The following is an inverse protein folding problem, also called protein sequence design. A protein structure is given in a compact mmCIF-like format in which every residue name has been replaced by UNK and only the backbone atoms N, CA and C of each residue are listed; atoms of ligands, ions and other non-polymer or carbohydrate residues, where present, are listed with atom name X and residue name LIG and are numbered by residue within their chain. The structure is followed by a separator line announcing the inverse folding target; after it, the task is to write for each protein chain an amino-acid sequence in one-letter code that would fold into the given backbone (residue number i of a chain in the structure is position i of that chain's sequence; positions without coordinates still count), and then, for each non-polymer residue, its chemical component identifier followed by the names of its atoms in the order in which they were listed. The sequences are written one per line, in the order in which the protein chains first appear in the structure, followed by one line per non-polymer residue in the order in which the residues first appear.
data_IF_823796479666
#
_entry.id   IF_823796479666
#
_cell.length_a   1.000
_cell.length_b   1.000
_cell.length_c   1.000
_cell.angle_alpha   90.00
_cell.angle_beta   90.00
_cell.angle_gamma   90.00
#
_symmetry.space_group_name_H-M   'P 1'
#
loop_
_entity.id
_entity.type
_entity.pdbx_description
1 polymer ?
#
# COMPACT_ATOMS: atom_id res chain seq x y z
N UNK A 1 15.04 19.02 20.94
CA UNK A 1 14.59 17.39 20.23
C UNK A 1 13.38 17.31 19.39
N UNK A 2 12.65 18.57 19.15
CA UNK A 2 11.57 18.25 18.08
C UNK A 2 12.13 18.86 16.96
N UNK A 3 13.10 19.24 16.30
CA UNK A 3 13.62 19.68 15.03
C UNK A 3 14.46 18.52 14.35
N UNK A 4 14.91 16.95 15.51
CA UNK A 4 15.99 16.07 15.15
C UNK A 4 14.96 14.58 15.27
N UNK A 5 13.19 14.94 15.40
CA UNK A 5 12.54 13.56 15.55
C UNK A 5 12.51 13.20 16.55
N UNK A 6 13.47 12.98 17.38
CA UNK A 6 13.28 12.64 19.29
C UNK A 6 12.02 13.07 19.71
N UNK A 7 11.58 14.33 19.84
CA UNK A 7 10.36 14.81 20.66
C UNK A 7 9.05 14.79 19.01
N UNK A 8 7.95 13.84 19.65
CA UNK A 8 7.03 13.72 18.55
C UNK A 8 6.36 15.18 18.60
N UNK A 9 5.56 15.66 19.54
CA UNK A 9 5.43 17.13 19.85
C UNK A 9 6.13 17.93 20.58
N UNK A 10 5.19 19.02 20.60
CA UNK A 10 5.76 20.02 21.64
C UNK A 10 4.46 20.33 22.01
N UNK A 11 4.32 20.80 23.79
CA UNK A 11 2.86 21.96 24.25
C UNK A 11 3.38 22.45 24.94
N UNK A 12 2.57 24.02 25.14
CA UNK A 12 3.67 25.04 26.09
C UNK A 12 3.11 24.64 27.53
N UNK A 13 2.21 23.59 27.97
CA UNK A 13 1.56 24.02 29.51
C UNK A 13 1.67 21.65 29.87
N UNK A 14 1.77 21.61 30.49
CA UNK A 14 2.13 19.87 31.40
C UNK A 14 0.32 18.95 30.91
N UNK A 15 -0.70 20.33 31.32
CA UNK A 15 -2.09 19.54 30.50
C UNK A 15 -2.49 19.64 29.28
N UNK A 16 -1.44 20.67 28.74
CA UNK A 16 -1.56 20.37 27.20
C UNK A 16 -0.54 19.00 26.80
N UNK A 17 -0.19 18.47 27.27
CA UNK A 17 1.24 17.36 27.00
C UNK A 17 -0.01 16.25 27.35
N UNK A 18 -0.42 16.24 28.55
CA UNK A 18 -0.96 15.23 28.90
C UNK A 18 -2.42 14.68 28.29
N UNK A 19 -3.21 16.26 28.28
CA UNK A 19 -4.37 16.16 27.11
C UNK A 19 -3.48 15.31 25.39
N UNK A 20 -2.55 15.63 24.56
CA UNK A 20 -2.29 15.05 23.81
C UNK A 20 -1.76 13.74 23.70
N UNK A 21 -1.10 13.11 24.99
CA UNK A 21 -1.01 12.09 25.26
C UNK A 21 -2.04 11.00 25.23
N UNK A 22 -2.82 11.48 25.52
CA UNK A 22 -4.62 10.57 25.99
C UNK A 22 -4.90 10.74 24.62
N UNK A 23 -5.18 11.73 23.39
CA UNK A 23 -5.79 11.95 22.30
C UNK A 23 -4.54 10.79 21.70
N UNK A 24 -3.92 10.71 21.77
CA UNK A 24 -2.87 9.49 20.85
C UNK A 24 -2.87 8.22 21.40
N UNK A 25 -3.59 8.20 22.56
CA UNK A 25 -4.15 6.80 23.31
C UNK A 25 -5.28 6.22 22.43
N UNK A 26 -6.21 7.37 22.26
CA UNK A 26 -7.43 7.50 21.94
C UNK A 26 -7.11 6.59 20.18
N UNK A 27 -6.39 6.68 19.47
CA UNK A 27 -6.42 6.03 18.47
C UNK A 27 -6.19 4.77 18.49
N UNK A 28 -4.91 3.93 19.78
CA UNK A 28 -4.34 2.74 19.87
C UNK A 28 -5.09 1.73 20.79
N UNK A 29 -5.31 0.48 20.31
CA UNK A 29 -5.84 -0.24 21.32
C UNK A 29 -5.46 -1.06 22.49
N UNK A 30 -6.57 -0.90 23.21
CA UNK A 30 -6.36 -0.96 24.85
C UNK A 30 -5.42 -1.86 25.33
N UNK A 31 -5.06 -2.69 24.47
CA UNK A 31 -3.81 -4.10 24.89
C UNK A 31 -3.31 -4.49 23.43
N UNK A 32 -2.95 -5.38 23.33
CA UNK A 32 -2.21 -6.26 21.83
C UNK A 32 -3.04 -7.14 21.35
N UNK A 33 -4.50 -8.10 22.00
CA UNK A 33 -4.68 -8.76 21.78
C UNK A 33 -6.41 -7.97 21.49
N UNK A 34 -6.79 -7.01 21.83
CA UNK A 34 -7.39 -5.83 21.44
C UNK A 34 -7.56 -5.47 19.78
N UNK A 35 -8.87 -5.29 19.56
CA UNK A 35 -9.21 -4.53 18.26
C UNK A 35 -9.10 -3.16 18.04
N UNK A 36 -8.57 -2.46 16.93
CA UNK A 36 -8.42 -1.23 17.11
C UNK A 36 -9.75 -0.20 17.56
N UNK A 37 -9.36 0.66 18.52
CA UNK A 37 -10.65 1.34 18.60
C UNK A 37 -11.15 2.34 17.87
N UNK A 38 -12.32 1.99 16.69
CA UNK A 38 -13.05 2.54 15.86
C UNK A 38 -14.11 2.86 16.44
N UNK A 39 -14.50 4.29 16.18
CA UNK A 39 -15.60 5.09 17.32
C UNK A 39 -16.59 5.70 15.77
N UNK A 40 -17.56 5.92 15.98
CA UNK A 40 -19.21 5.94 15.11
C UNK A 40 -18.54 7.75 14.76
N UNK A 41 -18.24 7.57 13.49
CA UNK A 41 -17.70 8.66 12.97
C UNK A 41 -18.81 10.06 12.71
N UNK A 42 -18.73 11.34 13.09
CA UNK A 42 -19.52 12.48 13.34
C UNK A 42 -19.62 13.04 11.43
N UNK A 43 -18.44 12.66 10.92
CA UNK A 43 -18.24 12.92 9.49
C UNK A 43 -18.57 11.80 8.55
N UNK A 44 -19.74 11.91 7.53
CA UNK A 44 -20.36 10.66 7.11
C UNK A 44 -18.84 10.21 6.11
N UNK A 45 -19.15 9.02 5.76
CA UNK A 45 -18.20 7.95 5.37
C UNK A 45 -18.19 8.15 3.44
N UNK A 46 -19.87 8.81 3.27
CA UNK A 46 -19.92 8.80 1.79
C UNK A 46 -20.23 9.79 1.40
N UNK A 47 -19.38 10.94 1.99
CA UNK A 47 -19.54 12.15 1.40
C UNK A 47 -18.07 12.13 0.01
N UNK A 48 -18.41 13.29 -0.53
CA UNK A 48 -16.99 13.39 -1.14
C UNK A 48 -15.51 13.77 -0.81
N UNK A 49 -14.65 14.02 -1.38
CA UNK A 49 -13.48 14.33 -0.58
C UNK A 49 -13.28 16.10 -1.07
N UNK A 50 -13.69 17.13 -0.66
CA UNK A 50 -13.88 18.60 -1.43
C UNK A 50 -12.42 19.04 -1.57
N UNK A 51 -11.56 18.97 -0.79
CA UNK A 51 -10.05 19.31 -1.57
C UNK A 51 -9.35 18.23 -2.74
N UNK A 52 -9.01 18.99 -3.74
CA UNK A 52 -8.66 18.22 -4.73
C UNK A 52 -6.61 18.95 -4.90
N UNK A 53 -6.09 17.72 -4.89
CA UNK A 53 -4.35 17.82 -5.54
C UNK A 53 -4.48 18.78 -6.54
N UNK A 54 -3.46 19.25 -6.68
CA UNK A 54 -3.11 20.05 -7.99
C UNK A 54 -1.68 20.09 -8.43
N UNK A 55 -1.85 20.03 -9.90
CA UNK A 55 -0.20 20.01 -9.87
C UNK A 55 0.61 20.92 -9.73
N UNK A 56 0.37 22.07 -9.11
CA UNK A 56 1.05 22.95 -8.32
C UNK A 56 1.07 22.24 -6.93
N UNK A 57 2.63 23.22 -6.06
CA UNK A 57 2.60 22.45 -5.07
C UNK A 57 1.67 23.08 -3.95
N UNK A 58 1.49 22.16 -3.00
CA UNK A 58 0.58 22.46 -1.83
C UNK A 58 0.55 22.20 -0.89
N UNK A 59 0.27 22.41 0.59
CA UNK A 59 0.58 21.87 1.53
C UNK A 59 -0.48 20.70 1.67
N UNK A 60 0.46 19.17 1.75
CA UNK A 60 -0.74 17.29 2.30
C UNK A 60 -1.06 18.15 3.22
N UNK A 61 -1.06 18.55 3.90
CA UNK A 61 -2.07 18.83 5.59
C UNK A 61 -3.80 19.22 4.60
N UNK A 62 -3.91 20.13 3.79
CA UNK A 62 -5.02 20.32 3.28
C UNK A 62 -5.83 18.87 2.34
N UNK A 63 -5.19 18.27 2.13
CA UNK A 63 -5.85 17.14 0.90
C UNK A 63 -5.79 15.90 2.66
N UNK A 64 -5.84 15.86 3.86
CA UNK A 64 -5.46 15.11 4.36
C UNK A 64 -6.90 15.59 5.72
N UNK A 65 -6.66 16.62 5.99
CA UNK A 65 -7.15 17.41 6.72
C UNK A 65 -8.35 18.14 6.68
N UNK A 66 -8.34 19.00 5.26
CA UNK A 66 -8.86 19.97 4.73
C UNK A 66 -8.60 21.24 4.94
N UNK A 67 -8.95 22.48 4.38
CA UNK A 67 -8.84 23.51 4.56
C UNK A 67 -10.22 24.73 4.43
N UNK A 68 -10.06 26.00 4.82
CA UNK A 68 -10.65 26.93 4.90
C UNK A 68 -10.60 27.10 3.44
N UNK A 69 -11.72 27.35 2.48
CA UNK A 69 -12.11 27.84 1.30
C UNK A 69 -11.60 29.21 0.89
N UNK A 70 -10.52 29.42 -0.13
CA UNK A 70 -9.78 30.58 -0.41
C UNK A 70 -10.90 31.49 -0.69
N UNK A 71 -11.85 31.28 -2.13
CA UNK A 71 -12.60 32.07 -2.28
C UNK A 71 -13.62 32.20 -1.40
N UNK A 72 -14.40 31.76 -0.15
CA UNK A 72 -15.48 32.17 0.62
C UNK A 72 -14.69 31.48 1.69
N UNK A 73 -14.86 32.35 2.55
CA UNK A 73 -14.49 31.90 3.63
C UNK A 73 -15.25 31.09 4.89
N UNK A 74 -16.24 31.48 4.94
CA UNK A 74 -17.44 30.21 5.12
C UNK A 74 -17.85 29.22 5.43
N UNK A 75 -17.08 28.58 4.05
CA UNK A 75 -17.04 27.16 3.43
C UNK A 75 -15.64 26.51 3.86
N UNK A 76 -16.35 25.36 3.91
CA UNK A 76 -14.85 24.43 4.19
C UNK A 76 -14.82 23.13 3.79
N UNK A 77 -13.01 23.56 2.83
CA UNK A 77 -13.00 22.25 1.84
C UNK A 77 -12.77 20.95 2.76
N UNK A 78 -13.50 19.90 2.60
CA UNK A 78 -13.20 18.49 3.58
C UNK A 78 -12.03 17.80 2.88
N UNK A 79 -11.28 17.42 3.74
CA UNK A 79 -10.21 16.66 3.41
C UNK A 79 -10.86 14.62 3.16
N UNK A 80 -9.34 14.21 2.70
CA UNK A 80 -10.12 12.87 3.06
C UNK A 80 -10.34 12.31 4.32
N UNK A 81 -9.86 12.59 5.15
CA UNK A 81 -9.78 12.00 6.73
C UNK A 81 -11.16 12.93 7.54
N UNK A 82 -11.36 12.09 8.71
CA UNK A 82 -12.43 12.73 9.17
C UNK A 82 -11.94 14.20 10.12
N UNK A 83 -13.00 15.21 9.82
CA UNK A 83 -12.48 16.63 10.55
C UNK A 83 -12.24 16.70 11.75
N UNK A 84 -11.18 17.19 11.92
CA UNK A 84 -10.39 17.13 12.94
C UNK A 84 -9.56 16.21 13.91
N UNK A 85 -9.72 14.83 13.11
CA UNK A 85 -9.09 13.63 13.09
C UNK A 85 -7.56 13.90 13.36
N UNK A 86 -6.98 14.55 12.34
CA UNK A 86 -5.36 14.40 12.02
C UNK A 86 -4.20 14.91 13.28
N UNK A 87 -3.81 13.88 13.23
CA UNK A 87 -2.81 14.59 14.40
C UNK A 87 -1.51 14.21 14.27
N UNK A 88 -0.65 15.28 13.75
CA UNK A 88 0.96 15.31 13.10
C UNK A 88 1.46 15.06 14.30
N UNK A 89 2.94 13.86 13.96
CA UNK A 89 3.84 14.25 14.50
C UNK A 89 5.36 14.47 14.26
N UNK A 90 6.37 14.84 14.83
CA UNK A 90 7.85 14.75 14.18
C UNK A 90 7.75 16.00 12.92
N UNK A 91 6.70 16.83 13.06
CA UNK A 91 6.51 18.20 12.09
C UNK A 91 7.34 18.88 11.92
N UNK A 92 8.63 19.68 12.63
CA UNK A 92 10.00 20.67 12.17
C UNK A 92 10.63 19.25 11.31
N UNK A 93 11.09 17.99 11.96
CA UNK A 93 12.30 17.45 11.56
C UNK A 93 11.30 16.78 10.15
N UNK A 94 12.04 16.68 9.23
CA UNK A 94 12.19 16.03 7.49
C UNK A 94 10.99 16.55 7.19
N UNK A 95 10.61 17.58 6.59
CA UNK A 95 9.39 18.68 6.59
C UNK A 95 8.89 18.13 4.98
N UNK A 96 9.63 17.24 4.38
CA UNK A 96 9.21 16.65 2.95
C UNK A 96 8.54 15.89 2.89
N UNK A 97 8.56 15.20 4.64
CA UNK A 97 7.64 13.80 4.21
C UNK A 97 6.65 14.28 6.16
N UNK A 98 5.47 13.62 5.76
CA UNK A 98 3.85 15.04 6.71
C UNK A 98 3.81 13.12 7.38
N UNK A 99 4.03 13.08 8.61
CA UNK A 99 3.71 11.96 9.63
C UNK A 99 2.52 11.99 10.42
N UNK A 100 1.48 11.43 10.98
CA UNK A 100 0.53 11.56 11.48
C UNK A 100 -0.36 10.70 11.86
N UNK A 101 -1.09 10.45 12.79
CA UNK A 101 -2.26 9.85 12.72
C UNK A 101 -3.26 10.44 12.49
N UNK A 102 -4.87 10.05 11.66
CA UNK A 102 -6.01 10.39 11.78
C UNK A 102 -7.09 9.17 11.96
N UNK A 103 -8.51 9.60 11.43
CA UNK A 103 -9.69 8.42 11.07
C UNK A 103 -9.84 8.56 10.12
N UNK A 104 -10.48 7.70 9.46
CA UNK A 104 -11.33 7.36 8.19
C UNK A 104 -12.52 7.12 8.55
N UNK A 105 -13.58 7.39 8.75
CA UNK A 105 -14.73 6.78 8.95
C UNK A 105 -14.98 6.25 10.35
N UNK A 106 -13.99 6.94 11.32
CA UNK A 106 -13.84 6.40 12.50
C UNK A 106 -12.79 5.42 12.76
N UNK A 107 -12.28 5.11 11.83
CA UNK A 107 -11.12 3.95 11.77
C UNK A 107 -10.18 4.44 12.16
N UNK A 108 -8.95 4.56 13.16
CA UNK A 108 -7.55 5.04 13.46
C UNK A 108 -6.63 4.27 12.48
N UNK A 109 -5.89 5.51 11.85
CA UNK A 109 -4.96 4.79 10.73
C UNK A 109 -3.54 5.60 11.20
N UNK A 110 -2.63 5.27 10.89
CA UNK A 110 -1.31 5.34 10.64
C UNK A 110 -1.58 6.06 9.48
N UNK A 111 -0.51 7.04 9.59
CA UNK A 111 -0.80 8.25 7.86
C UNK A 111 0.64 8.54 7.36
N UNK A 112 1.44 8.99 6.24
CA UNK A 112 2.39 8.85 5.28
C UNK A 112 1.81 9.96 4.41
N UNK A 113 2.17 10.89 4.01
CA UNK A 113 1.92 12.00 2.85
C UNK A 113 3.49 12.90 3.05
N UNK A 114 3.29 13.37 1.20
CA UNK A 114 4.30 13.60 0.97
C UNK A 114 4.28 15.21 0.45
N UNK A 115 5.34 16.38 1.16
CA UNK A 115 5.62 17.88 0.69
C UNK A 115 5.58 18.21 -0.87
N UNK A 116 5.02 18.50 -1.74
CA UNK A 116 5.15 19.12 -2.67
C UNK A 116 5.98 19.93 -3.09
N UNK A 117 5.66 21.52 -2.04
CA UNK A 117 6.45 22.69 -2.19
C UNK A 117 7.90 22.26 -1.79
N UNK A 118 8.87 23.03 -1.95
CA UNK A 118 10.24 23.25 -1.62
C UNK A 118 10.21 23.69 -0.02
N UNK A 119 11.32 22.83 0.85
CA UNK A 119 11.15 22.86 2.16
C UNK A 119 12.55 23.88 1.88
N UNK A 120 12.54 24.62 3.48
CA UNK A 120 13.62 25.48 4.01
C UNK A 120 14.63 25.07 5.35
N UNK A 121 15.63 24.31 5.00
CA UNK A 121 15.88 23.22 6.56
C UNK A 121 16.65 24.31 7.00
N UNK A 122 16.72 24.99 8.35
CA UNK A 122 17.38 25.65 8.99
C UNK A 122 18.34 24.71 9.86
N UNK A 123 19.50 24.94 9.52
CA UNK A 123 20.74 24.05 10.00
C UNK A 123 21.55 24.87 11.17
N UNK A 124 21.46 24.74 12.73
CA UNK A 124 21.86 26.01 13.44
C UNK A 124 23.47 25.77 13.43
N UNK A 125 24.01 26.64 13.64
CA UNK A 125 25.64 26.73 14.23
C UNK A 125 25.87 25.76 15.29
N UNK A 126 27.21 25.57 15.03
CA UNK A 126 27.92 24.75 16.44
C UNK A 126 28.42 25.19 17.20
N UNK A 127 28.24 25.70 18.59
CA UNK A 127 28.57 26.39 18.83
C UNK A 127 30.17 25.82 19.54
N UNK A 128 30.75 24.61 19.34
CA UNK A 128 31.46 24.06 19.96
C UNK A 128 32.62 24.52 18.82
N UNK A 129 32.01 24.95 17.30
CA UNK A 129 33.43 25.07 16.03
C UNK A 129 32.67 26.55 15.92
N UNK A 130 34.42 27.24 15.75
CA UNK A 130 34.25 28.83 15.58
C UNK A 130 34.13 28.97 14.07
N UNK A 131 34.43 27.63 12.57
CA UNK A 131 34.18 28.22 11.73
C UNK A 131 32.08 27.76 11.09
N UNK A 132 31.69 27.46 12.31
CA UNK A 132 30.68 26.94 11.90
C UNK A 132 29.22 28.02 11.87
N UNK A 133 28.73 27.70 11.18
CA UNK A 133 27.87 29.12 10.79
C UNK A 133 26.23 28.24 10.69
N UNK A 134 25.21 29.45 11.04
CA UNK A 134 23.60 28.55 10.57
C UNK A 134 24.02 28.80 9.00
N UNK A 135 23.29 26.99 8.46
CA UNK A 135 23.01 26.91 7.07
C UNK A 135 21.74 27.12 6.37
N UNK A 136 20.96 27.68 5.83
CA UNK A 136 19.72 26.99 4.77
C UNK A 136 19.98 26.21 3.99
N UNK A 137 19.12 24.95 3.91
CA UNK A 137 19.50 24.03 3.04
C UNK A 137 18.12 23.83 2.24
N UNK A 138 17.91 24.31 0.81
CA UNK A 138 16.39 24.14 0.25
C UNK A 138 16.39 22.52 0.18
N UNK A 139 15.52 21.52 0.19
CA UNK A 139 15.28 20.44 -0.33
C UNK A 139 13.77 20.48 -0.57
N UNK A 140 13.72 19.89 -1.94
CA UNK A 140 12.87 19.43 -2.94
C UNK A 140 11.67 18.85 -2.68
N UNK A 141 10.57 19.48 -2.91
CA UNK A 141 9.39 18.52 -2.35
C UNK A 141 9.07 17.20 -3.68
N UNK A 142 8.93 15.96 -3.30
CA UNK A 142 8.78 14.79 -3.43
C UNK A 142 9.81 14.21 -3.88
N UNK A 143 10.74 14.30 -2.94
CA UNK A 143 12.07 13.85 -2.72
C UNK A 143 12.25 12.93 -1.74
N UNK A 144 13.10 12.07 -1.24
CA UNK A 144 13.58 11.67 -0.29
C UNK A 144 14.76 11.39 0.00
N UNK A 145 14.99 12.27 1.18
CA UNK A 145 16.28 12.85 1.60
C UNK A 145 16.66 11.68 2.87
N UNK A 146 17.87 11.40 3.69
CA UNK A 146 18.18 10.48 4.41
C UNK A 146 16.96 11.16 5.67
N UNK A 147 17.38 12.20 6.24
CA UNK A 147 15.86 12.52 7.32
C UNK A 147 15.00 11.96 6.98
N UNK A 148 14.22 11.91 5.43
CA UNK A 148 12.64 12.18 5.20
C UNK A 148 12.58 10.06 5.02
N UNK A 149 13.86 9.91 4.71
CA UNK A 149 13.86 8.14 4.75
C UNK A 149 13.36 7.80 5.91
N UNK A 150 14.50 7.99 6.79
CA UNK A 150 14.89 7.95 8.06
C UNK A 150 13.36 8.13 9.17
N UNK A 151 12.73 9.07 8.76
CA UNK A 151 11.65 9.73 9.33
C UNK A 151 9.96 8.67 8.82
N UNK A 152 10.41 8.46 8.01
CA UNK A 152 9.29 7.70 6.96
C UNK A 152 9.42 5.82 8.09
N UNK A 153 10.64 5.68 7.87
CA UNK A 153 10.53 3.93 8.59
C UNK A 153 10.64 4.21 9.95
N UNK A 154 10.82 4.84 10.66
CA UNK A 154 10.55 5.39 12.23
C UNK A 154 8.78 5.25 12.47
N UNK A 155 8.52 6.09 11.29
CA UNK A 155 6.57 6.41 11.42
C UNK A 155 6.16 4.57 11.40
N UNK A 156 6.46 3.97 9.95
CA UNK A 156 5.93 2.98 10.01
C UNK A 156 6.28 1.91 11.33
N UNK A 157 7.76 1.64 12.02
CA UNK A 157 7.89 0.91 13.31
C UNK A 157 7.02 1.71 14.16
N UNK A 158 6.76 2.56 14.45
CA UNK A 158 5.68 3.15 15.44
C UNK A 158 4.59 2.83 15.03
N UNK A 159 3.79 2.76 13.73
CA UNK A 159 2.45 2.59 13.52
C UNK A 159 2.47 0.83 13.60
N UNK A 160 3.23 0.37 13.33
CA UNK A 160 3.30 -1.19 13.81
C UNK A 160 3.14 -2.09 14.73
N UNK A 161 4.32 -1.28 15.86
CA UNK A 161 3.97 -1.66 17.30
C UNK A 161 3.17 -0.97 17.91
N UNK A 162 1.95 -0.05 17.55
CA UNK A 162 0.82 0.80 17.97
C UNK A 162 -0.08 -0.49 17.16
N UNK A 163 -0.07 -1.33 16.07
CA UNK A 163 -1.46 -2.19 15.89
C UNK A 163 -1.99 -1.07 14.84
N UNK A 164 -2.07 -0.10 14.35
CA UNK A 164 -2.31 0.80 13.18
C UNK A 164 -2.18 -0.31 11.88
N UNK A 165 -3.50 0.20 11.44
CA UNK A 165 -3.35 0.13 9.77
C UNK A 165 -2.72 1.43 9.65
N UNK A 166 -1.98 1.12 8.24
CA UNK A 166 -1.18 2.52 7.55
C UNK A 166 -1.88 3.07 6.27
N UNK A 167 -1.77 3.97 5.91
CA UNK A 167 -2.02 4.78 4.64
C UNK A 167 -0.99 5.72 4.44
N UNK A 168 -0.25 5.04 3.19
CA UNK A 168 0.76 6.27 2.48
C UNK A 168 -0.14 6.86 1.52
N UNK A 169 0.30 7.68 1.14
CA UNK A 169 -0.35 9.04 -0.03
C UNK A 169 1.06 9.05 -0.74
N UNK A 170 2.07 8.12 -1.30
CA UNK A 170 2.77 8.44 -1.96
C UNK A 170 2.61 9.56 -3.43
N UNK A 171 3.91 10.52 -3.20
CA UNK A 171 3.92 11.62 -3.93
C UNK A 171 5.81 11.59 -4.58
N UNK A 172 6.41 10.26 -4.32
CA UNK A 172 7.92 10.45 -4.73
C UNK A 172 8.35 10.55 -5.91
N UNK A 173 9.32 11.32 -6.93
CA UNK A 173 10.10 11.30 -7.74
C UNK A 173 11.02 10.34 -7.87
N UNK A 174 11.69 10.18 -6.28
CA UNK A 174 12.50 9.44 -6.02
C UNK A 174 13.50 9.84 -4.87
N UNK A 175 14.78 8.43 -4.48
CA UNK A 175 15.52 9.65 -3.87
C UNK A 175 16.46 10.20 -4.37
N UNK A 176 17.13 10.92 -3.39
CA UNK A 176 18.10 12.19 -3.68
C UNK A 176 19.46 11.20 -4.40
N UNK A 177 20.02 11.68 -5.29
CA UNK A 177 20.92 10.71 -6.00
C UNK A 177 22.46 12.01 -5.32
N UNK A 178 21.81 13.01 -4.73
CA UNK A 178 23.07 13.82 -4.67
C UNK A 178 24.53 13.06 -4.20
N UNK A 179 25.48 13.49 -4.15
CA UNK A 179 26.91 12.88 -3.60
C UNK A 179 26.94 13.02 -1.99
N UNK A 180 26.49 14.56 -1.27
CA UNK A 180 26.16 14.53 0.06
C UNK A 180 24.95 13.52 0.71
N UNK A 181 23.52 13.60 -0.07
CA UNK A 181 22.93 12.45 0.68
C UNK A 181 22.87 11.06 0.61
N UNK A 182 23.88 10.53 -0.45
CA UNK A 182 24.43 9.38 -0.75
C UNK A 182 25.60 9.10 0.52
N UNK A 183 26.51 9.68 1.15
CA UNK A 183 27.82 10.46 1.66
C UNK A 183 27.00 10.22 3.37
N UNK A 184 25.72 10.55 3.54
CA UNK A 184 24.97 10.65 4.57
C UNK A 184 24.23 9.21 4.56
N UNK A 185 24.58 8.43 3.75
CA UNK A 185 23.48 7.26 3.79
C UNK A 185 22.20 6.72 3.59
N UNK A 186 21.44 7.40 2.50
CA UNK A 186 20.63 7.28 2.42
C UNK A 186 20.19 6.66 1.78
N UNK A 187 20.88 5.26 1.32
CA UNK A 187 20.64 3.90 0.72
C UNK A 187 20.23 2.94 2.16
N UNK A 188 20.93 3.49 2.97
CA UNK A 188 20.44 2.36 4.56
C UNK A 188 18.90 2.98 4.91
N UNK A 189 18.73 4.31 4.87
CA UNK A 189 17.09 4.27 5.28
C UNK A 189 16.36 4.23 4.57
N UNK A 190 16.32 3.39 3.51
CA UNK A 190 15.98 3.20 2.00
C UNK A 190 15.59 1.68 2.27
N UNK A 191 16.65 1.30 3.10
CA UNK A 191 16.60 -0.21 3.13
C UNK A 191 15.62 -0.28 4.47
N UNK A 192 15.47 0.53 5.65
CA UNK A 192 15.01 0.57 6.64
C UNK A 192 13.20 0.73 5.80
N UNK A 193 12.88 1.42 4.97
CA UNK A 193 11.72 1.21 4.62
C UNK A 193 11.31 0.16 4.57
N UNK A 194 11.84 -0.87 3.39
CA UNK A 194 11.57 -2.13 3.31
C UNK A 194 11.12 -3.39 4.25
N UNK A 195 12.19 -2.89 5.48
CA UNK A 195 11.97 -3.70 6.50
C UNK A 195 10.74 -3.30 7.79
N UNK A 196 10.43 -1.87 6.94
CA UNK A 196 9.38 -1.72 8.43
C UNK A 196 8.43 -2.44 7.66
N UNK A 197 8.02 -2.55 6.24
CA UNK A 197 6.91 -2.56 5.28
C UNK A 197 6.82 -4.10 5.70
N UNK A 198 7.72 -5.36 5.24
CA UNK A 198 7.99 -6.08 5.38
C UNK A 198 7.41 -6.90 6.73
N UNK A 199 8.07 -6.47 7.65
CA UNK A 199 7.70 -7.17 9.42
C UNK A 199 6.02 -6.12 9.59
N UNK A 200 5.79 -5.43 8.94
CA UNK A 200 4.30 -4.81 9.23
C UNK A 200 3.16 -5.85 9.12
N UNK A 201 2.13 -5.83 10.49
CA UNK A 201 1.31 -7.01 10.78
C UNK A 201 -0.16 -6.52 10.59
N UNK A 202 -0.16 -5.18 10.07
CA UNK A 202 -2.18 -4.49 9.79
C UNK A 202 -1.77 -4.40 8.07
N UNK A 203 -3.17 -3.83 7.90
CA UNK A 203 -3.48 -3.70 6.19
C UNK A 203 -2.48 -2.24 6.51
N UNK A 204 -2.17 -2.22 4.77
CA UNK A 204 -1.25 -0.99 4.41
C UNK A 204 -2.06 -0.44 2.75
N UNK A 205 -2.78 0.42 3.08
CA UNK A 205 -3.32 1.33 1.98
C UNK A 205 -2.25 2.02 1.26
N UNK A 206 -1.73 1.71 0.43
CA UNK A 206 -0.96 2.70 -0.47
C UNK A 206 -1.80 3.06 -1.70
N UNK A 207 -2.05 4.85 -1.58
CA UNK A 207 -3.07 5.35 -2.15
C UNK A 207 -2.11 6.85 -3.24
N UNK A 208 -2.05 6.74 -4.72
CA UNK A 208 -1.00 7.85 -5.38
C UNK A 208 -2.33 8.51 -5.85
N UNK A 209 -2.37 9.70 -5.37
CA UNK A 209 -2.97 11.02 -5.59
C UNK A 209 -3.35 11.35 -6.96
N UNK A 210 -4.24 12.72 -7.08
CA UNK A 210 -4.07 12.98 -8.47
C UNK A 210 -3.11 14.23 -8.17
N UNK A 211 -2.45 13.87 -10.12
CA UNK A 211 -1.00 14.53 -9.88
C UNK A 211 0.02 14.30 -9.34
N UNK A 212 -0.57 13.10 -8.19
CA UNK A 212 0.86 12.16 -7.51
C UNK A 212 1.91 11.40 -8.30
N UNK A 213 2.97 11.31 -8.46
CA UNK A 213 3.75 10.24 -9.09
C UNK A 213 4.42 9.31 -8.02
N UNK A 214 4.91 8.30 -8.72
CA UNK A 214 5.68 7.48 -7.90
C UNK A 214 6.74 6.52 -9.05
N UNK A 215 7.85 7.05 -8.93
CA UNK A 215 9.14 7.34 -10.02
C UNK A 215 10.28 6.27 -8.69
N UNK A 216 10.84 5.13 -10.21
CA UNK A 216 12.20 4.74 -10.04
C UNK A 216 12.30 3.99 -8.59
N UNK A 217 13.42 4.14 -7.80
CA UNK A 217 13.33 3.67 -6.34
C UNK A 217 12.45 3.85 -5.47
N UNK A 218 11.66 5.12 -5.73
CA UNK A 218 10.33 5.17 -4.64
C UNK A 218 9.17 4.18 -4.52
N UNK A 219 9.02 4.08 -6.01
CA UNK A 219 8.24 2.68 -6.43
C UNK A 219 8.72 1.38 -5.63
N UNK A 220 9.75 1.19 -5.94
CA UNK A 220 10.37 -0.13 -5.25
C UNK A 220 10.87 -0.49 -3.99
N UNK A 221 10.51 0.56 -2.93
CA UNK A 221 10.48 0.60 -1.66
C UNK A 221 9.05 0.43 -1.05
N UNK A 222 7.84 0.48 -1.76
CA UNK A 222 6.62 1.15 -1.61
C UNK A 222 5.60 -0.36 -2.20
N UNK A 223 6.23 -1.09 -2.72
CA UNK A 223 5.52 -1.74 -3.82
C UNK A 223 5.01 -2.86 -2.48
N UNK A 224 3.71 -3.32 -3.73
CA UNK A 224 2.94 -4.69 -2.46
C UNK A 224 3.65 -6.19 -2.76
N UNK A 225 5.01 -5.85 -3.35
CA UNK A 225 5.05 -7.63 -3.30
C UNK A 225 6.35 -7.63 -1.55
N UNK A 226 6.64 -6.06 -1.23
CA UNK A 226 7.35 -6.41 -0.33
C UNK A 226 6.50 -7.26 0.48
N UNK A 227 5.51 -6.79 1.12
CA UNK A 227 4.12 -7.35 2.06
C UNK A 227 2.62 -8.08 1.34
N UNK A 228 2.81 -8.76 0.47
CA UNK A 228 1.59 -8.87 -0.25
C UNK A 228 0.38 -9.94 0.46
N UNK A 229 0.31 -9.85 1.65
CA UNK A 229 -0.39 -10.26 2.36
C UNK A 229 -1.32 -8.94 2.93
N UNK A 230 -0.72 -7.68 3.39
CA UNK A 230 -0.83 -6.73 3.83
C UNK A 230 -1.26 -5.60 3.32
N UNK A 231 -0.58 -5.57 2.13
CA UNK A 231 0.27 -4.31 1.22
C UNK A 231 -1.23 -4.70 -0.16
N UNK A 232 -2.02 -3.11 -0.09
CA UNK A 232 -2.93 -3.05 -1.26
C UNK A 232 -2.24 -1.61 -1.84
N UNK A 233 -2.01 -1.33 -3.47
CA UNK A 233 -1.64 -0.06 -4.09
C UNK A 233 -3.30 0.11 -4.81
N UNK A 234 -3.41 1.57 -5.11
CA UNK A 234 -4.19 2.32 -5.67
C UNK A 234 -3.74 3.64 -6.48
N UNK A 235 -4.11 3.81 -7.70
CA UNK A 235 -3.84 5.09 -8.47
C UNK A 235 -4.93 5.69 -8.81
N UNK A 236 -5.06 7.37 -8.24
CA UNK A 236 -6.30 8.16 -8.47
C UNK A 236 -5.59 8.24 -10.35
N UNK A 237 -7.01 8.22 -11.07
CA UNK A 237 -7.17 8.24 -12.67
C UNK A 237 -5.75 9.45 -13.21
N UNK A 238 -6.11 10.87 -12.40
CA UNK A 238 -4.67 11.64 -13.03
C UNK A 238 -3.44 11.73 -12.47
N UNK A 239 -2.83 10.28 -11.62
CA UNK A 239 -1.75 9.87 -11.07
C UNK A 239 -0.80 9.72 -12.22
N UNK A 240 0.59 9.85 -11.83
CA UNK A 240 1.48 9.05 -13.05
C UNK A 240 2.46 7.75 -12.15
N UNK A 241 3.22 7.13 -12.99
CA UNK A 241 4.11 6.07 -12.06
C UNK A 241 5.18 5.33 -13.33
N UNK A 242 5.84 4.92 -12.99
CA UNK A 242 7.16 4.67 -14.25
C UNK A 242 8.67 4.57 -13.47
N UNK A 243 9.69 4.11 -14.37
CA UNK A 243 10.71 3.59 -13.82
C UNK A 243 11.64 5.11 -13.79
N UNK A 244 11.77 5.68 -14.27
CA UNK A 244 11.93 7.58 -14.75
C UNK A 244 10.70 8.31 -14.74
N UNK A 245 10.90 9.46 -15.29
CA UNK A 245 10.26 10.72 -15.71
C UNK A 245 10.17 10.69 -17.01
N UNK A 246 9.17 10.71 -18.00
CA UNK A 246 9.16 11.09 -19.35
C UNK A 246 10.37 11.90 -19.71
N UNK A 247 10.52 12.85 -19.76
CA UNK A 247 11.95 13.62 -19.90
C UNK A 247 12.81 12.80 -19.85
N UNK A 248 13.60 12.08 -18.95
CA UNK A 248 14.22 10.97 -19.06
C UNK A 248 14.62 9.95 -19.67
N UNK A 249 13.19 9.65 -20.17
CA UNK A 249 12.92 8.06 -20.96
C UNK A 249 13.21 8.68 -22.27
N UNK A 250 13.09 9.88 -22.57
CA UNK A 250 13.13 10.59 -24.14
C UNK A 250 14.81 10.84 -24.19
N UNK A 251 15.36 11.26 -23.41
CA UNK A 251 17.48 11.06 -22.95
C UNK A 251 17.87 10.25 -23.65
N UNK A 252 17.23 9.03 -22.93
CA UNK A 252 17.79 7.44 -22.89
C UNK A 252 17.21 7.03 -24.27
N UNK A 253 16.19 6.93 -24.34
CA UNK A 253 15.47 5.72 -24.98
C UNK A 253 14.84 6.38 -26.74
N UNK A 254 14.51 7.73 -26.91
CA UNK A 254 14.20 8.16 -27.57
C UNK A 254 15.06 9.72 -28.14
N UNK A 255 16.23 9.28 -28.41
CA UNK A 255 17.15 10.42 -29.02
C UNK A 255 16.70 11.17 -30.34
N UNK A 256 18.14 12.28 -30.37
CA UNK A 256 17.89 12.81 -31.71
C UNK A 256 18.01 12.40 -33.03
N UNK A 257 18.22 11.09 -32.98
CA UNK A 257 18.04 10.13 -34.31
C UNK A 257 16.76 9.62 -34.61
N UNK A 258 16.16 9.58 -33.86
CA UNK A 258 14.88 8.93 -33.20
C UNK A 258 13.65 9.90 -33.31
N UNK A 259 14.33 10.91 -32.88
CA UNK A 259 13.19 12.17 -33.41
C UNK A 259 13.25 12.95 -35.20
N UNK A 260 14.98 12.48 -35.72
CA UNK A 260 14.30 12.77 -36.62
C UNK A 260 13.50 11.53 -37.68
N UNK A 261 13.95 10.98 -37.04
CA UNK A 261 13.52 9.76 -38.05
C UNK A 261 11.82 9.50 -38.23
N UNK A 262 11.45 10.39 -36.81
CA UNK A 262 10.11 10.44 -36.89
C UNK A 262 9.34 11.94 -37.13
N UNK A 263 10.34 12.67 -37.51
CA UNK A 263 10.60 13.83 -38.00
C UNK A 263 9.67 13.40 -40.12
N UNK A 264 11.03 12.90 -40.05
CA UNK A 264 11.00 12.48 -41.79
C UNK A 264 9.68 11.37 -41.99
N UNK A 265 9.01 10.88 -41.09
CA UNK A 265 8.03 9.89 -41.65
C UNK A 265 6.79 10.55 -41.03
N UNK A 266 6.64 11.95 -40.80
CA UNK A 266 5.37 12.31 -40.55
C UNK A 266 5.36 13.73 -40.84
N UNK A 267 6.42 14.70 -41.16
CA UNK A 267 6.37 15.82 -41.54
C UNK A 267 6.41 15.65 -42.87
N UNK A 268 5.14 16.74 -43.74
CA UNK A 268 5.51 16.06 -45.17
C UNK A 268 6.06 17.30 -46.02
N UNK A 269 6.75 18.35 -45.11
CA UNK A 269 7.90 19.36 -45.82
C UNK A 269 8.80 18.64 -45.92
N UNK A 270 9.54 17.83 -44.99
CA UNK A 270 10.82 17.08 -45.00
C UNK A 270 10.78 15.73 -46.51
N UNK A 271 9.56 15.37 -46.01
CA UNK A 271 9.07 13.98 -47.10
C UNK A 271 9.44 14.35 -48.53
N UNK A 272 8.85 15.76 -49.07
CA UNK A 272 8.94 16.70 -50.40
C UNK A 272 10.15 16.67 -50.77
N UNK A 273 10.87 17.37 -49.84
CA UNK A 273 12.66 17.55 -49.51
C UNK A 273 13.20 17.26 -49.94
N UNK A 274 13.02 15.39 -49.10
CA UNK A 274 14.06 14.61 -49.34
C UNK A 274 13.72 13.65 -50.55
N UNK A 275 12.59 13.73 -50.83
CA UNK A 275 12.20 13.31 -51.94
C UNK A 275 12.94 14.03 -53.34
N UNK A 276 12.72 15.09 -53.21
CA UNK A 276 13.51 16.24 -54.27
C UNK A 276 14.95 16.22 -54.18
N UNK A 277 16.05 15.93 -53.03
CA UNK A 277 17.11 15.20 -53.00
C UNK A 277 17.16 14.02 -53.31
N UNK A 278 16.41 13.13 -53.70
CA UNK A 278 16.44 12.18 -54.28
C UNK A 278 16.58 11.68 -55.94
N UNK A 279 15.96 13.01 -56.34
CA UNK A 279 16.47 13.01 -57.86
C UNK A 279 17.39 13.84 -58.41
N UNK A 280 17.33 13.30 -60.01
CA UNK A 280 18.48 14.34 -60.78
C UNK A 280 18.41 16.12 -60.24
N UNK A 281 19.15 16.34 -59.10
CA UNK A 281 19.53 17.98 -59.29
C UNK A 281 20.75 18.43 -59.61
N UNK A 282 20.74 19.99 -59.85
CA UNK A 282 22.04 21.07 -59.95
C UNK A 282 22.62 20.76 -58.30
N UNK A 283 23.95 20.79 -58.52
CA UNK A 283 24.68 21.03 -57.58
C UNK A 283 24.92 21.95 -56.35
N UNK A 284 23.98 23.57 -56.90
CA UNK A 284 23.30 24.83 -56.11
C UNK A 284 22.04 24.20 -55.76
N UNK A 285 21.18 24.02 -56.50
CA UNK A 285 19.88 23.00 -56.00
C UNK A 285 20.00 22.34 -54.49
N UNK A 286 21.14 21.31 -54.88
CA UNK A 286 20.94 20.31 -53.91
C UNK A 286 21.23 20.90 -52.38
N UNK A 287 22.43 21.99 -52.60
CA UNK A 287 22.96 22.60 -51.26
C UNK A 287 21.72 23.35 -50.63
N UNK A 288 21.10 23.80 -51.93
CA UNK A 288 19.78 24.57 -50.92
C UNK A 288 18.88 23.72 -50.48
N UNK A 289 18.39 23.01 -51.16
CA UNK A 289 17.23 22.02 -50.18
C UNK A 289 18.28 21.29 -49.37
N UNK A 290 19.84 21.03 -49.05
CA UNK A 290 19.84 20.54 -47.73
C UNK A 290 19.61 21.30 -46.40
N UNK A 291 20.23 22.49 -47.21
CA UNK A 291 20.34 23.81 -46.24
C UNK A 291 18.64 23.81 -45.68
N UNK A 292 17.79 24.08 -46.10
CA UNK A 292 16.32 23.84 -46.30
C UNK A 292 15.68 22.96 -45.33
N UNK A 293 16.33 21.70 -45.46
CA UNK A 293 16.21 20.22 -45.06
C UNK A 293 16.67 20.53 -43.56
N UNK A 294 17.66 20.82 -43.15
CA UNK A 294 18.63 21.50 -42.26
C UNK A 294 17.94 22.39 -40.92
N UNK A 295 17.46 23.54 -41.68
CA UNK A 295 16.86 24.29 -40.93
C UNK A 295 15.28 24.21 -40.55
N UNK A 296 14.76 23.25 -41.45
CA UNK A 296 13.35 22.62 -40.88
C UNK A 296 13.65 21.89 -39.89
N UNK A 297 14.91 20.74 -39.56
CA UNK A 297 14.49 20.34 -38.87
C UNK A 297 15.11 20.85 -37.19
N UNK A 298 16.26 22.04 -37.51
CA UNK A 298 16.39 22.56 -36.28
C UNK A 298 14.83 23.17 -35.45
N UNK A 299 14.00 23.70 -36.55
CA UNK A 299 12.73 24.17 -36.47
C UNK A 299 11.97 23.60 -35.40
N UNK A 300 11.55 22.06 -36.04
CA UNK A 300 10.60 21.38 -35.56
C UNK A 300 11.34 20.41 -34.16
N UNK A 301 12.54 20.48 -34.10
CA UNK A 301 12.89 19.56 -32.92
C UNK A 301 12.57 19.82 -31.67
N UNK A 302 11.94 21.23 -30.79
CA UNK A 302 11.62 21.64 -29.70
C UNK A 302 10.29 21.00 -29.53
N UNK A 303 9.39 20.86 -30.80
CA UNK A 303 7.69 20.39 -31.02
C UNK A 303 8.14 18.74 -30.46
N UNK A 304 8.75 17.86 -31.97
CA UNK A 304 8.95 16.98 -31.32
C UNK A 304 9.57 16.36 -30.33
N UNK A 305 10.44 17.30 -29.94
CA UNK A 305 11.02 16.82 -28.18
C UNK A 305 9.91 16.58 -27.71
N UNK A 306 8.72 17.89 -27.71
CA UNK A 306 7.71 17.52 -26.46
C UNK A 306 6.84 16.87 -26.80
N UNK A 307 6.65 16.50 -27.94
CA UNK A 307 5.75 14.70 -28.41
C UNK A 307 6.21 13.72 -28.01
N UNK A 308 8.04 13.72 -28.04
CA UNK A 308 8.32 12.67 -27.32
C UNK A 308 8.44 12.20 -25.89
N UNK A 309 8.17 13.09 -25.29
CA UNK A 309 7.72 13.92 -23.98
C UNK A 309 6.29 12.87 -23.58
N UNK A 310 5.65 13.86 -24.37
CA UNK A 310 3.82 13.73 -24.19
C UNK A 310 3.53 11.55 -24.29
N UNK A 311 4.52 11.40 -25.56
CA UNK A 311 4.62 9.84 -26.05
C UNK A 311 4.98 8.75 -24.84
N UNK A 312 6.48 9.10 -24.31
CA UNK A 312 6.14 8.62 -22.82
C UNK A 312 5.38 8.61 -21.80
N UNK A 313 5.29 9.90 -21.64
CA UNK A 313 4.17 10.49 -20.10
C UNK A 313 2.79 8.75 -20.78
N UNK A 314 2.53 8.82 -21.80
CA UNK A 314 1.42 7.74 -22.22
C UNK A 314 1.85 6.02 -21.54
N UNK A 315 2.99 5.75 -21.18
CA UNK A 315 3.59 4.50 -20.82
C UNK A 315 3.30 4.73 -19.04
N UNK A 316 3.06 6.28 -18.86
CA UNK A 316 3.54 6.31 -17.19
C UNK A 316 2.11 6.31 -16.60
N UNK A 317 0.61 6.02 -17.61
CA UNK A 317 -0.55 6.03 -17.37
C UNK A 317 -1.04 5.01 -16.00
N UNK A 318 -2.23 5.18 -15.11
CA UNK A 318 -2.89 4.36 -13.98
C UNK A 318 -3.21 2.99 -14.83
N UNK A 319 -4.12 3.03 -15.74
CA UNK A 319 -4.54 1.98 -17.11
C UNK A 319 -3.38 0.96 -17.41
N UNK A 320 -2.05 1.66 -17.37
CA UNK A 320 -1.22 0.67 -17.85
C UNK A 320 -0.87 0.06 -16.65
N UNK A 321 -0.79 0.81 -15.41
CA UNK A 321 -0.35 0.24 -14.26
C UNK A 321 -1.54 -1.29 -13.82
N UNK A 322 -2.71 -0.93 -13.91
CA UNK A 322 -3.62 -1.33 -13.83
C UNK A 322 -3.63 -2.86 -14.82
N UNK A 323 -3.30 -2.72 -16.01
CA UNK A 323 -3.05 -3.56 -17.01
C UNK A 323 -1.90 -4.69 -16.46
N UNK A 324 -1.03 -4.10 -16.04
CA UNK A 324 0.05 -5.03 -15.60
C UNK A 324 0.01 -5.21 -14.19
N UNK A 325 -1.28 -5.13 -13.80
CA UNK A 325 -1.32 -6.32 -12.16
C UNK A 325 -0.83 -5.37 -11.01
N UNK A 326 0.14 -4.19 -11.50
CA UNK A 326 0.65 -3.49 -10.08
C UNK A 326 0.30 -2.84 -9.39
N UNK A 327 -0.98 -2.42 -9.55
CA UNK A 327 -2.13 -1.76 -8.57
C UNK A 327 -3.28 -2.56 -8.91
N UNK A 328 -4.20 -2.80 -7.48
CA UNK A 328 -5.23 -3.64 -7.10
C UNK A 328 -6.58 -2.65 -8.27
N UNK A 329 -6.46 -1.23 -8.10
CA UNK A 329 -7.77 -0.50 -8.74
C UNK A 329 -7.29 0.96 -9.28
N UNK A 330 -8.05 1.30 -9.89
CA UNK A 330 -8.06 3.27 -9.84
C UNK A 330 -9.25 3.61 -9.87
N UNK A 331 -8.58 4.62 -8.47
CA UNK A 331 -9.75 5.23 -7.70
C UNK A 331 -9.71 6.61 -8.09
N UNK A 332 -10.63 6.89 -8.19
CA UNK A 332 -10.95 8.34 -8.06
C UNK A 332 -10.93 9.27 -7.12
N UNK A 333 -10.19 10.11 -6.84
CA UNK A 333 -9.91 11.09 -5.76
C UNK A 333 -11.13 11.46 -4.70
N UNK A 334 -12.35 11.76 -5.81
CA UNK A 334 -13.58 12.27 -5.25
C UNK A 334 -14.41 11.36 -4.18
N UNK A 335 -14.36 10.20 -4.98
CA UNK A 335 -14.97 8.68 -4.12
C UNK A 335 -14.03 8.10 -3.23
N UNK A 336 -12.99 8.57 -3.40
CA UNK A 336 -11.71 7.23 -2.43
C UNK A 336 -11.44 7.62 -1.22
N UNK A 337 -12.33 8.49 -0.54
CA UNK A 337 -12.84 8.46 0.79
C UNK A 337 -13.35 6.85 1.52
N UNK A 338 -15.16 7.03 0.64
CA UNK A 338 -15.60 6.25 0.56
C UNK A 338 -15.20 4.23 0.41
N UNK A 339 -14.78 4.60 -0.60
CA UNK A 339 -14.47 3.50 -1.42
C UNK A 339 -13.23 2.65 -0.61
N UNK A 340 -12.03 3.54 0.02
CA UNK A 340 -11.17 3.32 0.76
C UNK A 340 -11.40 2.53 2.28
N UNK A 341 -12.25 3.58 2.78
CA UNK A 341 -13.23 2.86 4.06
C UNK A 341 -13.73 1.92 4.24
N UNK A 342 -14.60 1.21 2.84
CA UNK A 342 -14.92 -0.16 2.98
C UNK A 342 -13.93 -0.76 2.92
N UNK A 343 -12.96 -0.67 2.20
CA UNK A 343 -11.90 -1.29 1.90
C UNK A 343 -10.90 -1.91 3.18
N UNK A 344 -10.89 -0.72 4.13
CA UNK A 344 -9.76 -1.36 5.02
C UNK A 344 -10.25 -1.59 6.11
N UNK A 345 -11.84 -1.17 6.45
CA UNK A 345 -12.79 -1.60 6.83
C UNK A 345 -12.95 -3.31 6.77
N UNK A 346 -12.93 -4.10 5.66
CA UNK A 346 -12.89 -5.60 4.90
C UNK A 346 -12.16 -6.17 5.66
N UNK A 347 -10.55 -5.64 4.95
CA UNK A 347 -9.30 -5.87 5.18
C UNK A 347 -8.99 -6.04 7.01
N UNK A 348 -9.73 -5.46 7.76
CA UNK A 348 -9.38 -5.41 9.32
C UNK A 348 -10.63 -6.76 10.03
N UNK A 349 -11.65 -6.67 9.25
CA UNK A 349 -12.30 -8.18 9.83
C UNK A 349 -12.12 -8.89 9.21
N UNK A 350 -11.38 -9.37 7.62
CA UNK A 350 -10.75 -10.50 7.67
C UNK A 350 -9.71 -10.99 8.32
N UNK A 351 -8.66 -9.76 8.24
CA UNK A 351 -7.34 -10.39 8.75
C UNK A 351 -7.87 -10.59 10.61
N UNK A 352 -8.69 -10.29 10.83
CA UNK A 352 -9.37 -10.62 12.56
C UNK A 352 -9.82 -12.20 12.43
N UNK A 353 -10.46 -12.90 11.33
CA UNK A 353 -10.76 -14.14 11.23
C UNK A 353 -9.58 -14.59 10.61
N UNK A 354 -8.38 -13.97 9.80
CA UNK A 354 -7.66 -14.74 9.83
C UNK A 354 -6.69 -15.63 10.85
N UNK A 355 -6.45 -14.25 11.77
CA UNK A 355 -5.67 -14.73 12.96
C UNK A 355 -6.49 -15.65 14.32
N UNK A 356 -7.29 -15.70 13.86
CA UNK A 356 -8.15 -16.71 14.68
C UNK A 356 -7.75 -17.55 14.17
N UNK A 357 -7.97 -18.22 12.84
CA UNK A 357 -7.68 -19.54 11.87
C UNK A 357 -6.30 -19.98 12.03
N UNK A 358 -5.25 -18.87 11.97
CA UNK A 358 -3.92 -19.02 11.87
C UNK A 358 -3.44 -19.38 13.68
N UNK A 359 -4.44 -18.91 14.28
CA UNK A 359 -4.26 -19.60 16.08
C UNK A 359 -3.84 -20.98 16.19
N UNK A 360 -5.38 -21.51 15.75
CA UNK A 360 -5.62 -22.85 15.72
C UNK A 360 -4.83 -23.99 14.75
N UNK A 361 -4.46 -23.89 13.45
CA UNK A 361 -3.76 -24.28 12.83
C UNK A 361 -2.56 -23.49 11.96
N UNK A 362 -1.37 -23.13 12.50
CA UNK A 362 -0.37 -21.98 11.76
C UNK A 362 0.23 -22.65 10.14
N UNK A 363 -0.20 -23.99 9.55
CA UNK A 363 0.04 -24.13 7.92
C UNK A 363 -0.98 -23.68 7.24
N UNK A 364 -1.73 -23.10 7.46
CA UNK A 364 -2.42 -22.44 6.22
C UNK A 364 -2.08 -21.40 5.68
N UNK A 365 -1.81 -21.93 4.13
CA UNK A 365 -1.34 -20.60 3.45
C UNK A 365 -2.32 -19.75 2.97
N UNK A 366 -2.28 -18.35 2.84
CA UNK A 366 -2.80 -16.60 2.88
C UNK A 366 -3.66 -17.05 1.47
N UNK A 367 -3.65 -17.66 0.47
CA UNK A 367 -4.67 -17.63 -1.11
C UNK A 367 -5.68 -19.01 -0.29
N UNK A 368 -5.04 -20.09 0.84
CA UNK A 368 -6.16 -20.45 0.95
C UNK A 368 -7.00 -19.86 2.05
N UNK A 369 -6.61 -19.19 3.02
CA UNK A 369 -7.36 -18.27 4.11
C UNK A 369 -8.48 -17.68 3.47
N UNK A 370 -8.24 -16.97 2.21
CA UNK A 370 -9.23 -16.28 1.58
C UNK A 370 -9.91 -16.93 0.63
N UNK A 371 -9.71 -18.32 0.35
CA UNK A 371 -10.58 -19.05 -0.70
C UNK A 371 -11.22 -19.55 0.61
N UNK A 372 -10.87 -19.87 1.52
CA UNK A 372 -11.77 -20.77 3.01
C UNK A 372 -12.85 -19.61 2.88
N UNK A 373 -12.71 -18.50 3.65
CA UNK A 373 -13.70 -17.16 3.90
C UNK A 373 -14.48 -17.01 2.82
N UNK A 374 -13.84 -16.56 1.58
CA UNK A 374 -15.02 -16.91 0.42
C UNK A 374 -15.96 -18.22 0.31
N UNK A 375 -15.48 -18.96 0.51
CA UNK A 375 -16.19 -20.31 0.74
C UNK A 375 -17.30 -20.01 1.38
N UNK A 376 -16.91 -19.89 2.55
CA UNK A 376 -17.98 -19.26 3.66
C UNK A 376 -18.84 -18.52 3.74
N UNK A 377 -18.55 -17.29 2.64
CA UNK A 377 -19.11 -16.54 2.09
C UNK A 377 -20.95 -17.30 1.43
N UNK A 378 -20.30 -18.06 0.62
CA UNK A 378 -20.67 -18.50 -0.65
C UNK A 378 -21.93 -19.54 0.05
N UNK A 379 -21.37 -20.21 1.25
CA UNK A 379 -21.81 -20.71 1.68
C UNK A 379 -23.49 -20.67 2.14
N UNK A 380 -23.19 -19.39 3.11
CA UNK A 380 -24.20 -18.31 3.61
C UNK A 380 -24.69 -18.30 3.16
N UNK A 381 -24.99 -17.07 2.30
CA UNK A 381 -25.32 -16.13 1.22
C UNK A 381 -26.14 -17.17 0.29
N UNK A 382 -25.71 -18.17 -0.32
CA UNK A 382 -26.12 -18.95 -1.18
C UNK A 382 -25.08 -18.40 -2.75
N UNK A 383 -24.84 -19.29 -4.09
CA UNK A 383 -23.90 -19.02 -4.62
C UNK A 383 -24.65 -17.91 -5.59
N UNK A 384 -26.25 -17.72 -6.02
CA UNK A 384 -27.00 -16.64 -6.88
C UNK A 384 -26.20 -15.27 -6.01
N UNK A 385 -25.26 -14.98 -5.03
CA UNK A 385 -25.07 -13.69 -4.40
C UNK A 385 -23.63 -13.95 -4.28
N UNK A 386 -22.82 -14.82 -4.61
CA UNK A 386 -21.81 -14.93 -4.75
C UNK A 386 -20.57 -13.76 -5.64
N UNK A 387 -21.72 -12.63 -6.17
CA UNK A 387 -20.91 -11.62 -7.00
C UNK A 387 -20.69 -11.00 -6.30
N UNK A 388 -21.29 -10.59 -5.04
CA UNK A 388 -21.21 -9.43 -3.99
C UNK A 388 -20.25 -9.36 -3.07
N UNK A 389 -19.42 -10.89 -3.07
CA UNK A 389 -18.06 -11.21 -2.58
C UNK A 389 -17.04 -9.44 -2.94
N UNK A 390 -17.09 -9.24 -4.31
CA UNK A 390 -16.51 -8.09 -4.97
C UNK A 390 -16.90 -6.60 -3.99
N UNK A 391 -17.95 -7.02 -3.84
CA UNK A 391 -18.35 -5.89 -3.17
C UNK A 391 -18.11 -5.38 -1.63
N UNK A 392 -17.44 -4.40 -1.19
CA UNK A 392 -16.32 -4.32 0.07
C UNK A 392 -17.49 -3.87 1.29
N UNK A 393 -18.86 -3.52 0.86
CA UNK A 393 -19.83 -2.70 1.38
C UNK A 393 -20.58 -3.74 2.04
N UNK A 394 -20.91 -4.94 1.64
CA UNK A 394 -22.04 -6.08 1.60
C UNK A 394 -20.90 -7.47 2.50
N UNK A 395 -19.74 -7.29 1.90
CA UNK A 395 -18.77 -8.11 3.21
C UNK A 395 -18.37 -7.86 4.13
N UNK A 396 -18.54 -6.69 4.18
CA UNK A 396 -17.82 -5.91 5.41
C UNK A 396 -19.71 -6.20 6.34
N UNK A 397 -20.37 -5.49 5.75
CA UNK A 397 -21.60 -6.32 7.07
C UNK A 397 -22.24 -7.47 7.08
N UNK A 398 -21.64 -8.25 6.10
CA UNK A 398 -21.89 -9.80 6.54
C UNK A 398 -20.95 -10.26 7.48
N UNK A 399 -19.46 -10.33 7.39
CA UNK A 399 -18.37 -10.04 8.64
C UNK A 399 -19.30 -9.66 9.96
N UNK A 400 -19.71 -8.42 9.88
CA UNK A 400 -19.85 -8.06 11.03
C UNK A 400 -21.20 -8.92 11.84
N UNK A 401 -21.91 -9.40 10.73
CA UNK A 401 -23.16 -9.95 11.33
C UNK A 401 -22.51 -11.33 12.21
N UNK A 402 -21.77 -11.98 11.32
CA UNK A 402 -21.06 -12.93 12.02
C UNK A 402 -20.39 -13.42 12.51
N UNK A 403 -19.63 -12.09 13.40
CA UNK A 403 -19.04 -12.37 14.29
C UNK A 403 -19.45 -11.51 16.01
N UNK A 404 -20.67 -10.80 15.36
CA UNK A 404 -21.26 -10.76 16.33
C UNK A 404 -22.18 -11.53 16.90
N UNK A 405 -22.79 -12.77 16.15
CA UNK A 405 -23.82 -13.32 16.42
C UNK A 405 -23.19 -14.68 17.19
N UNK A 406 -23.90 -15.04 18.10
CA UNK A 406 -23.18 -16.21 18.91
C UNK A 406 -23.35 -17.92 18.33
N UNK A 407 -24.08 -17.95 17.15
CA UNK A 407 -24.41 -18.76 16.01
C UNK A 407 -24.57 -17.88 14.93
N UNK A 408 -22.80 -18.49 14.43
CA UNK A 408 -22.65 -18.06 12.82
C UNK A 408 -21.83 -18.89 12.27
N UNK A 409 -22.54 -19.21 11.10
CA UNK A 409 -21.19 -19.39 9.87
C UNK A 409 -20.26 -19.88 10.22
N UNK A 410 -19.38 -19.10 10.05
CA UNK A 410 -17.94 -18.41 10.75
C UNK A 410 -17.50 -18.98 11.92
N UNK A 411 -18.53 -19.26 12.98
CA UNK A 411 -17.92 -19.35 14.10
C UNK A 411 -17.99 -21.36 14.27
N UNK A 412 -19.02 -21.47 13.54
CA UNK A 412 -19.03 -23.20 13.06
C UNK A 412 -18.12 -23.38 12.43
N UNK A 413 -18.03 -23.01 11.43
CA UNK A 413 -16.80 -23.53 10.36
C UNK A 413 -15.53 -23.25 10.99
N UNK A 414 -15.04 -22.11 12.28
CA UNK A 414 -13.99 -22.19 12.75
C UNK A 414 -13.99 -23.24 14.04
N UNK A 415 -14.94 -23.91 14.63
CA UNK A 415 -15.17 -24.87 15.69
C UNK A 415 -14.85 -26.04 14.97
N UNK A 416 -15.61 -26.15 13.42
CA UNK A 416 -15.15 -27.26 13.13
C UNK A 416 -13.59 -27.59 12.38
N UNK A 417 -12.67 -26.40 11.93
CA UNK A 417 -11.32 -26.58 11.55
C UNK A 417 -10.62 -26.76 13.37
N UNK A 418 -10.77 -26.47 14.12
CA UNK A 418 -10.44 -26.55 15.33
C UNK A 418 -10.40 -27.78 15.60
N UNK A 419 -11.67 -28.65 15.88
CA UNK A 419 -12.04 -30.54 16.05
C UNK A 419 -10.86 -31.05 14.77
N UNK A 420 -10.48 -30.47 13.65
CA UNK A 420 -10.10 -30.87 12.88
C UNK A 420 -8.63 -30.72 13.36
N UNK A 421 -7.77 -29.78 13.42
CA UNK A 421 -6.40 -29.39 14.34
C UNK A 421 -6.61 -30.12 15.31
N UNK A 422 -7.05 -30.61 15.77
CA UNK A 422 -6.95 -31.37 17.38
C UNK A 422 -6.71 -33.02 16.76
N UNK A 423 -7.95 -33.50 15.95
CA UNK A 423 -7.63 -34.45 15.65
C UNK A 423 -6.29 -34.80 15.17
N UNK A 424 -5.98 -33.77 14.05
CA UNK A 424 -4.30 -34.27 13.58
C UNK A 424 -2.92 -34.16 14.38
N UNK A 425 -3.32 -33.06 15.56
CA UNK A 425 -2.03 -33.21 16.16
C UNK A 425 -2.01 -34.45 17.45
N UNK A 426 -3.32 -34.87 17.74
CA UNK A 426 -3.19 -36.56 18.45
C UNK A 426 -2.70 -37.55 17.44
N UNK A 427 -3.11 -37.39 16.45
CA UNK A 427 -2.77 -38.92 15.19
C UNK A 427 -1.46 -38.41 15.20
N UNK A 428 -0.85 -36.90 14.88
CA UNK A 428 0.79 -37.07 14.90
C UNK A 428 1.79 -37.29 16.01
N UNK A 429 0.86 -37.11 17.59
CA UNK A 429 1.77 -37.57 18.17
C UNK A 429 1.37 -38.60 18.92
N UNK A 430 0.58 -39.13 18.17
CA UNK A 430 0.62 -41.03 18.49
C UNK A 430 1.87 -41.58 18.11
N UNK A 431 1.66 -41.34 16.18
CA UNK A 431 2.49 -41.61 14.97
C UNK A 431 4.15 -41.43 15.72
N UNK A 432 4.12 -40.60 15.95
CA UNK A 432 5.53 -40.17 17.03
C UNK A 432 6.04 -40.96 17.78
N UNK A 433 5.18 -41.65 18.44
CA UNK A 433 5.10 -42.43 19.89
C UNK A 433 4.56 -43.55 20.10
N UNK A 434 4.52 -44.42 19.03
CA UNK A 434 3.58 -46.01 18.77
C UNK A 434 3.87 -46.46 20.13
N UNK A 435 4.69 -46.19 21.10
CA UNK A 435 4.77 -47.22 22.11
C UNK A 435 3.69 -46.56 23.44
N UNK A 436 3.17 -45.50 23.69
CA UNK A 436 2.12 -45.14 24.02
C UNK A 436 1.04 -45.18 23.70
N UNK A 437 0.90 -45.67 22.08
CA UNK A 437 -0.65 -45.72 21.62
C UNK A 437 -1.87 -46.17 22.37
N UNK A 438 -1.66 -47.43 22.84
CA UNK A 438 -2.43 -48.30 23.31
C UNK A 438 -2.76 -47.97 24.45
N UNK A 439 -1.83 -47.34 25.70
CA UNK A 439 -2.04 -46.93 26.92
C UNK A 439 -2.67 -45.75 26.70
N UNK A 440 -2.33 -44.94 25.88
CA UNK A 440 -3.27 -43.59 25.62
C UNK A 440 -4.72 -43.76 25.01
N UNK A 441 -5.12 -45.30 24.36
CA UNK A 441 -6.26 -45.22 23.61
C UNK A 441 -6.83 -45.94 24.84
N UNK A 442 -6.59 -46.75 26.09
CA UNK A 442 -7.01 -47.47 27.17
C UNK A 442 -7.48 -45.85 28.09
N UNK A 443 -6.47 -45.21 28.36
CA UNK A 443 -6.96 -43.78 29.48
C UNK A 443 -8.31 -42.96 28.81
N UNK A 444 -8.12 -42.38 27.09
CA UNK A 444 -9.06 -41.53 26.41
C UNK A 444 -10.14 -42.22 26.95
N UNK A 445 -10.26 -44.27 26.63
CA UNK A 445 -11.58 -44.98 26.58
C UNK A 445 -11.83 -45.03 28.15
N UNK A 446 -11.28 -44.89 29.03
CA UNK A 446 -11.72 -44.82 30.33
C UNK A 446 -12.25 -43.56 30.91
N UNK A 447 -11.86 -42.17 30.39
CA UNK A 447 -11.84 -41.12 30.54
C UNK A 447 -13.89 -40.86 29.98
N UNK A 448 -14.38 -41.40 29.03
CA UNK A 448 -15.40 -41.70 28.17
C UNK A 448 -16.79 -41.77 29.23
N UNK A 449 -17.73 -41.02 29.15
CA UNK A 449 -18.70 -41.00 29.50
C UNK A 449 -19.38 -42.55 29.02
N UNK A 450 -20.06 -43.16 29.97
CA UNK A 450 -20.47 -44.69 30.12
C UNK A 450 -21.23 -44.95 28.38
N UNK A 451 -22.55 -43.84 28.26
CA UNK A 451 -23.33 -44.32 26.77
C UNK A 451 -22.61 -43.39 25.70
N UNK A 452 -20.54 -43.47 25.86
CA UNK A 452 -20.21 -42.81 24.67
C UNK A 452 -19.06 -44.32 24.84
N UNK A 453 -18.57 -45.08 25.71
CA UNK A 453 -18.17 -45.81 26.26
C UNK A 453 -18.89 -47.25 24.47
N UNK A 454 -20.00 -47.34 25.02
CA UNK A 454 -20.48 -48.64 24.19
C UNK A 454 -20.88 -47.99 22.73
N UNK A 455 -20.74 -46.91 22.07
CA UNK A 455 -20.98 -46.23 21.12
C UNK A 455 -19.46 -46.37 20.18
N UNK A 456 -18.61 -46.16 21.19
CA UNK A 456 -16.75 -46.24 20.64
C UNK A 456 -16.41 -48.30 20.58
N UNK A 457 -17.22 -48.76 21.53
CA UNK A 457 -17.10 -50.67 21.36
C UNK A 457 -17.46 -50.73 19.88
N UNK A 458 -18.96 -50.11 19.98
CA UNK A 458 -19.32 -50.91 18.73
C UNK A 458 -18.79 -50.32 17.63
N UNK A 459 -18.03 -49.15 17.64
CA UNK A 459 -17.61 -48.52 16.13
C UNK A 459 -16.28 -49.39 16.41
N UNK A 460 -15.39 -49.16 17.02
CA UNK A 460 -14.23 -50.05 16.69
C UNK A 460 -14.57 -51.42 16.45
N UNK A 461 -15.38 -52.80 16.95
CA UNK A 461 -15.58 -53.97 16.22
C UNK A 461 -16.41 -53.80 15.48
N UNK A 462 -16.99 -52.45 14.46
CA UNK A 462 -17.17 -52.26 12.91
C UNK A 462 -16.01 -52.31 12.33
N UNK A 463 -14.82 -51.10 12.86
CA UNK A 463 -13.90 -50.92 12.03
C UNK A 463 -13.22 -52.68 11.83
N UNK A 464 -12.53 -52.91 12.81
CA UNK A 464 -12.11 -54.57 12.79
C UNK A 464 -12.86 -55.57 11.30
N UNK A 465 -14.09 -55.63 11.31
CA UNK A 465 -15.08 -56.20 10.21
C UNK A 465 -14.65 -55.91 8.88
N UNK A 466 -13.66 -54.68 8.53
CA UNK A 466 -13.70 -54.39 7.44
C UNK A 466 -12.40 -54.95 6.73
N UNK A 467 -11.76 -55.64 5.77
CA UNK A 467 -11.01 -55.99 5.35
C UNK A 467 -10.06 -54.68 4.75
N UNK A 468 -8.72 -55.31 5.19
CA UNK A 468 -8.23 -54.19 4.73
C UNK A 468 -7.73 -53.74 3.23
N UNK A 469 -7.70 -52.97 2.78
CA UNK A 469 -7.61 -52.60 1.15
C UNK A 469 -6.12 -53.04 0.65
N UNK A 470 -5.78 -53.96 -0.04
CA UNK A 470 -3.91 -54.05 -0.30
C UNK A 470 -3.82 -53.14 -1.62
N UNK A 471 -2.74 -52.70 -1.00
CA UNK A 471 -1.86 -51.91 -1.97
C UNK A 471 -1.86 -52.06 -3.73
N UNK A 472 -2.18 -51.29 -4.65
CA UNK A 472 -1.89 -52.11 -6.02
C UNK A 472 -0.94 -52.79 -6.34
N UNK A 473 -0.05 -54.02 -6.87
CA UNK A 473 0.55 -54.49 -7.13
C UNK A 473 1.09 -53.91 -8.83
N UNK A 474 2.31 -53.02 -8.21
CA UNK A 474 3.30 -52.57 -9.85
C UNK A 474 3.49 -53.67 -10.47
N UNK A 475 2.17 -53.99 -11.66
CA UNK A 475 2.62 -54.98 -12.70
C UNK A 475 3.76 -54.51 -13.21
N UNK A 476 5.31 -55.09 -13.06
CA UNK A 476 6.30 -55.23 -14.16
C UNK A 476 6.15 -56.36 -15.07
N UNK A 477 5.77 -54.92 -16.31
CA UNK A 477 6.03 -55.59 -18.11
C UNK A 477 7.01 -55.56 -18.45
N UNK A 478 8.30 -56.61 -18.85
CA UNK A 478 9.56 -56.43 -19.12
C UNK A 478 9.37 -55.68 -20.48
#
# INVERSE_FOLDING_TARGET
MYNNGVTHKTESRDLDGVYTAMKWLSYIPKDKTSLIPVTKPVDPVDREVGFIPTKTPYDPRCMLAGRQNPSNSTQWESGFFDHNSWQEIMQPWAQTVVCGRARLGGIPVGVIAVETRTVELKLPADPANLDSEAKTVSQAGQVWFPDSAYKTSQAIKDFDNEGLPLIIFPNWRGFSGGMKDMYEQILKFGAYIVDGLREYKQPIITYIPPNGELRGGAWAVVDPTINPVHMEMYADPDSRGGVLEPEGIVEIKFREKDLLKTMHRIDQVLQQTKARLGGELSTDDRTKAEKTLAEREKFLMPMYHQVAVHFADLHDTPERMHEKGVISDIVPWRKSRCILYWRMKRLLYENQVKKEIIRIQPNFNENQLQAMIRRWFIEDKGTTYAYQWENNEAVVSWLQEQLSAGDSTIGNNIKSVMRDAIIQQVKTALENSPEVAIDALVEMFQALPPGKKSEAVRTLSYLESIPAQQPPDTQNDG
#
